data_IF_528247869356
#
_entry.id   IF_528247869356
#
_cell.length_a   1.000
_cell.length_b   1.000
_cell.length_c   1.000
_cell.angle_alpha   90.00
_cell.angle_beta   90.00
_cell.angle_gamma   90.00
#
_symmetry.space_group_name_H-M   'P 1'
#
loop_
_entity.id
_entity.type
_entity.pdbx_description
1 polymer ?
#
# COMPACT_ATOMS: atom_id res chain seq x y z
N UNK A 1 14.21 0.51 -12.08
CA UNK A 1 13.59 -0.54 -11.71
C UNK A 1 12.20 -0.55 -10.95
N UNK A 2 11.21 -0.32 -11.16
CA UNK A 2 10.10 -0.60 -10.59
C UNK A 2 9.96 -1.75 -9.76
N UNK A 3 9.90 -1.53 -8.04
CA UNK A 3 9.62 -2.38 -7.00
C UNK A 3 8.48 -2.84 -7.21
N UNK A 4 8.21 -4.08 -7.41
CA UNK A 4 6.30 -4.44 -7.44
C UNK A 4 6.12 -5.49 -6.67
N UNK A 5 5.73 -6.27 -5.92
CA UNK A 5 5.14 -7.23 -5.16
C UNK A 5 3.86 -7.08 -4.59
N UNK A 6 3.52 -8.86 -4.56
CA UNK A 6 2.21 -9.27 -4.06
C UNK A 6 1.75 -8.68 -2.64
N UNK A 7 0.66 -8.02 -2.45
CA UNK A 7 0.17 -7.77 -1.61
C UNK A 7 -1.09 -8.14 -0.89
N UNK A 8 -1.37 -8.29 0.13
CA UNK A 8 -2.94 -8.73 0.70
C UNK A 8 -3.22 -7.42 1.50
N UNK A 9 -4.51 -7.09 1.85
CA UNK A 9 -5.09 -6.44 2.82
C UNK A 9 -6.73 -6.73 2.76
N UNK A 10 -6.79 -6.55 4.42
CA UNK A 10 -8.01 -7.05 5.07
C UNK A 10 -9.25 -6.12 4.35
N UNK A 11 -10.00 -6.55 3.50
CA UNK A 11 -11.50 -5.96 3.28
C UNK A 11 -12.60 -5.96 4.62
N UNK A 12 -13.58 -5.65 4.07
CA UNK A 12 -14.65 -5.61 5.39
C UNK A 12 -15.64 -7.11 5.18
N UNK A 13 -15.46 -7.92 4.20
CA UNK A 13 -16.07 -8.86 4.24
C UNK A 13 -14.91 -10.33 3.95
N UNK A 14 -13.59 -10.13 3.20
CA UNK A 14 -12.64 -11.26 3.14
C UNK A 14 -11.65 -9.98 2.83
N UNK A 15 -10.35 -11.39 2.43
CA UNK A 15 -9.09 -10.26 2.00
C UNK A 15 -9.24 -10.12 0.41
N UNK A 16 -7.89 -8.69 0.58
CA UNK A 16 -7.91 -7.99 -1.13
C UNK A 16 -6.69 -8.28 -1.38
N UNK A 17 -6.67 -8.97 -2.40
CA UNK A 17 -5.54 -9.00 -3.14
C UNK A 17 -5.08 -8.69 -4.13
N UNK A 18 -3.75 -7.65 -3.91
CA UNK A 18 -3.24 -6.52 -5.09
C UNK A 18 -2.12 -6.79 -5.95
N UNK A 19 -1.64 -5.61 -6.22
CA UNK A 19 -0.26 -5.51 -6.38
C UNK A 19 0.28 -4.00 -5.81
N UNK A 20 1.30 -4.21 -4.97
CA UNK A 20 1.86 -2.90 -4.41
C UNK A 20 2.87 -2.25 -5.57
N UNK A 21 3.09 -1.05 -5.92
CA UNK A 21 3.90 -0.89 -6.55
C UNK A 21 4.75 0.33 -6.34
N UNK A 22 6.11 0.58 -5.75
CA UNK A 22 6.69 1.69 -5.42
C UNK A 22 6.86 2.87 -6.44
N UNK A 23 6.67 3.74 -6.29
CA UNK A 23 6.79 4.91 -7.18
C UNK A 23 7.97 5.47 -7.11
N UNK A 24 7.76 6.36 -8.35
CA UNK A 24 9.88 7.20 -8.47
C UNK A 24 9.51 8.35 -7.29
N UNK A 25 8.02 8.74 -6.84
CA UNK A 25 8.05 9.44 -5.36
C UNK A 25 8.59 9.14 -4.30
N UNK A 26 8.93 7.92 -4.34
CA UNK A 26 8.97 7.07 -2.68
C UNK A 26 7.88 6.38 -2.15
N UNK A 27 6.10 6.99 -2.68
CA UNK A 27 5.33 6.35 -2.39
C UNK A 27 5.18 5.13 -2.46
N UNK A 28 4.03 4.45 -2.79
CA UNK A 28 3.51 3.01 -2.76
C UNK A 28 1.97 3.16 -2.81
N UNK A 29 2.05 2.88 -4.42
CA UNK A 29 0.66 2.12 -4.77
C UNK A 29 0.23 1.00 -4.75
N UNK A 30 -1.17 0.52 -4.14
CA UNK A 30 -1.71 -0.73 -4.34
C UNK A 30 -2.88 -0.61 -5.34
N UNK A 31 -3.25 -1.53 -6.35
CA UNK A 31 -4.17 -2.01 -7.03
C UNK A 31 -4.60 -3.03 -6.82
N UNK A 32 -5.70 -3.50 -5.99
CA UNK A 32 -6.53 -4.68 -6.16
C UNK A 32 -6.53 -5.09 -7.69
N UNK A 33 -6.62 -6.97 -7.37
CA UNK A 33 -7.10 -7.31 -8.52
C UNK A 33 -8.32 -7.60 -9.81
N UNK A 34 -9.30 -7.37 -8.77
CA UNK A 34 -10.58 -7.07 -8.60
C UNK A 34 -10.99 -5.89 -9.05
N UNK A 35 -10.04 -4.72 -9.16
CA UNK A 35 -10.47 -3.30 -9.01
C UNK A 35 -11.04 -2.61 -8.29
N UNK A 36 -11.62 -3.37 -7.02
CA UNK A 36 -12.04 -3.03 -5.29
C UNK A 36 -11.77 -2.07 -4.74
N UNK A 37 -10.08 -1.65 -4.86
CA UNK A 37 -9.54 -1.13 -3.92
C UNK A 37 -8.43 -0.31 -4.64
N UNK A 38 -8.05 0.93 -4.48
CA UNK A 38 -6.87 1.47 -5.01
C UNK A 38 -6.60 2.11 -4.00
N UNK A 39 -5.21 2.02 -2.96
CA UNK A 39 -4.69 3.16 -1.90
C UNK A 39 -3.29 3.50 -2.27
N UNK A 40 -2.97 4.64 -1.94
CA UNK A 40 -1.51 5.39 -2.41
C UNK A 40 -0.86 5.90 -0.77
N UNK A 41 0.19 5.36 -0.30
CA UNK A 41 0.66 6.02 0.89
C UNK A 41 2.03 6.49 0.43
N UNK A 42 1.92 8.03 1.61
CA UNK A 42 3.51 8.29 1.21
C UNK A 42 3.76 8.42 2.75
N UNK A 43 5.33 8.92 2.75
CA UNK A 43 6.26 9.19 4.29
C UNK A 43 5.60 10.88 4.50
N UNK A 44 4.84 11.45 5.30
CA UNK A 44 5.20 12.62 5.47
C UNK A 44 6.18 13.24 5.96
N UNK A 45 6.20 14.79 6.41
CA UNK A 45 7.53 15.20 6.91
C UNK A 45 8.34 14.83 8.34
N UNK A 46 7.10 14.20 9.01
CA UNK A 46 7.61 13.50 9.83
C UNK A 46 8.08 12.39 9.74
N UNK A 47 8.01 11.40 8.50
CA UNK A 47 8.88 10.36 8.17
C UNK A 47 7.70 9.27 8.66
N UNK A 48 6.45 9.69 8.88
CA UNK A 48 5.24 8.74 9.44
C UNK A 48 4.44 8.61 7.93
N UNK A 49 3.73 6.89 7.84
CA UNK A 49 3.36 6.80 6.63
C UNK A 49 1.81 7.27 7.21
N UNK A 50 1.52 7.81 5.75
CA UNK A 50 0.07 8.40 5.58
C UNK A 50 -0.79 7.97 4.03
N UNK A 51 -2.34 8.13 3.69
CA UNK A 51 -3.32 7.75 2.99
C UNK A 51 -2.81 9.04 2.10
N UNK A 52 -2.34 9.02 0.94
CA UNK A 52 -2.57 10.48 0.36
C UNK A 52 -3.59 10.29 -1.12
N UNK A 53 -4.21 9.16 -1.64
CA UNK A 53 -5.16 8.68 -2.61
C UNK A 53 -5.64 7.33 -2.32
N UNK A 54 -6.54 7.03 -3.02
CA UNK A 54 -7.88 5.98 -3.13
C UNK A 54 -8.82 5.79 -3.13
N UNK A 55 -9.47 4.58 -3.23
CA UNK A 55 -10.60 4.05 -3.21
C UNK A 55 -11.52 4.56 -1.61
N UNK A 56 -12.95 5.13 -1.48
CA UNK A 56 -13.45 5.19 -0.62
C UNK A 56 -14.59 3.98 -0.85
N UNK A 57 -14.93 3.72 1.03
CA UNK A 57 -14.48 4.30 2.20
C UNK A 57 -13.47 3.58 2.32
N UNK A 58 -12.78 4.57 3.17
CA UNK A 58 -11.13 4.28 4.05
C UNK A 58 -11.36 3.54 5.03
N UNK A 59 -10.54 2.41 5.02
CA UNK A 59 -10.44 1.75 6.47
C UNK A 59 -8.86 2.12 6.96
N UNK A 60 -8.34 2.41 8.01
CA UNK A 60 -7.25 3.44 8.62
C UNK A 60 -6.32 2.11 8.76
N UNK A 61 -6.92 0.94 8.97
CA UNK A 61 -5.69 -0.27 8.77
C UNK A 61 -5.42 -0.42 8.08
N UNK A 62 -5.52 -0.31 6.94
CA UNK A 62 -4.46 -1.13 5.68
C UNK A 62 -3.33 0.27 5.27
N UNK A 63 -2.93 1.43 5.90
CA UNK A 63 -2.03 1.89 5.82
C UNK A 63 -1.08 0.84 6.73
N UNK A 64 -1.08 0.56 8.22
CA UNK A 64 -0.58 -0.57 8.40
C UNK A 64 -0.42 -1.96 8.22
N UNK A 65 -0.97 -2.18 7.32
CA UNK A 65 -1.06 -3.77 6.74
C UNK A 65 -0.19 -3.36 5.58
N UNK A 66 -0.20 -2.28 4.60
CA UNK A 66 0.43 -2.32 3.57
C UNK A 66 2.07 -2.15 3.86
N UNK A 67 2.35 -0.89 4.88
CA UNK A 67 3.45 -0.72 5.82
C UNK A 67 4.80 -2.02 5.93
N UNK A 68 3.73 -3.04 6.35
CA UNK A 68 4.22 -4.17 6.90
C UNK A 68 4.65 -5.28 5.91
N UNK A 69 4.19 -5.01 4.34
CA UNK A 69 4.67 -5.58 3.63
C UNK A 69 5.56 -5.36 2.58
N UNK A 70 5.92 -3.85 2.93
CA UNK A 70 6.95 -3.33 2.18
C UNK A 70 8.38 -3.82 2.80
N UNK A 71 8.99 -4.79 1.20
CA UNK A 71 9.99 -5.37 1.45
C UNK A 71 11.49 -4.54 2.25
N UNK A 72 11.76 -4.93 3.23
CA UNK A 72 12.72 -4.48 4.06
C UNK A 72 14.00 -4.47 3.38
N UNK A 73 14.23 -3.48 2.32
CA UNK A 73 15.87 -3.40 1.84
C UNK A 73 17.07 -3.77 2.90
N UNK A 74 17.18 -4.90 3.44
CA UNK A 74 18.47 -5.11 4.43
C UNK A 74 19.89 -5.09 3.21
N UNK A 75 20.15 -3.81 3.50
CA UNK A 75 21.36 -3.86 2.84
C UNK A 75 22.48 -4.05 3.91
N UNK A 76 23.12 -5.37 3.47
CA UNK A 76 23.78 -5.95 4.19
C UNK A 76 25.41 -5.87 3.61
#
# INVERSE_FOLDING_TARGET
MEQQFDAVLTGSDSEVNGIATRLNSGAYEFNSLDGSLQLIIAKNAEGKWERVAGTEPYFGGWIEELVAQIPVTVNS
#
